data_IF_841858100174
#
_entry.id   IF_841858100174
#
_cell.length_a   1.000
_cell.length_b   1.000
_cell.length_c   1.000
_cell.angle_alpha   90.00
_cell.angle_beta   90.00
_cell.angle_gamma   90.00
#
_symmetry.space_group_name_H-M   'P 1'
#
loop_
_entity.id
_entity.type
_entity.pdbx_description
1 polymer ?
#
# COMPACT_ATOMS: atom_id res chain seq x y z
N UNK A 1 23.22 -0.94 18.09
CA UNK A 1 23.65 0.24 18.89
C UNK A 1 24.50 1.39 17.85
N UNK A 2 25.53 0.63 17.30
CA UNK A 2 26.11 2.13 16.44
C UNK A 2 25.37 2.38 15.45
N UNK A 3 24.66 2.05 14.93
CA UNK A 3 23.41 2.21 13.76
C UNK A 3 22.10 3.74 14.84
N UNK A 4 21.53 3.02 15.84
CA UNK A 4 20.72 3.23 16.45
C UNK A 4 21.49 4.88 17.22
N UNK A 5 22.88 4.95 17.33
CA UNK A 5 23.21 5.75 18.26
C UNK A 5 23.29 6.92 16.97
N UNK A 6 23.38 6.53 15.98
CA UNK A 6 23.66 7.43 14.52
C UNK A 6 22.50 7.90 14.09
N UNK A 7 21.61 6.83 13.99
CA UNK A 7 19.67 7.35 13.59
C UNK A 7 19.49 8.39 14.76
N UNK A 8 19.54 8.43 15.63
CA UNK A 8 18.89 9.38 16.82
C UNK A 8 19.97 10.80 16.59
N UNK A 9 21.33 10.78 16.94
CA UNK A 9 21.88 11.81 16.32
C UNK A 9 21.33 12.82 15.56
N UNK A 10 21.33 12.14 14.48
CA UNK A 10 20.70 12.43 12.63
C UNK A 10 19.39 13.13 12.99
N UNK A 11 18.28 12.73 13.62
CA UNK A 11 17.41 13.13 14.00
C UNK A 11 17.51 14.35 14.84
N UNK A 12 17.76 14.25 15.89
CA UNK A 12 18.42 15.40 16.78
C UNK A 12 19.20 16.40 15.88
N UNK A 13 19.80 16.31 15.49
CA UNK A 13 20.71 17.31 14.37
C UNK A 13 19.40 17.78 13.55
N UNK A 14 18.31 16.74 13.06
CA UNK A 14 17.95 17.60 11.71
C UNK A 14 16.52 18.11 12.75
N UNK A 15 16.23 18.12 14.21
CA UNK A 15 15.41 18.80 14.53
C UNK A 15 13.84 18.26 13.98
N UNK A 16 13.97 17.01 14.12
CA UNK A 16 12.77 15.98 13.49
C UNK A 16 11.80 15.56 14.91
N UNK A 17 11.05 14.89 14.80
CA UNK A 17 10.06 14.90 15.95
C UNK A 17 10.03 13.39 15.60
N UNK A 18 10.29 12.66 14.75
CA UNK A 18 9.76 11.06 14.75
C UNK A 18 10.90 10.60 13.74
N UNK A 19 10.69 9.26 14.36
CA UNK A 19 11.47 8.20 13.40
C UNK A 19 10.14 7.43 12.68
N UNK A 20 10.47 6.85 11.43
CA UNK A 20 9.82 6.11 10.67
C UNK A 20 10.70 5.32 10.19
N UNK A 21 10.38 3.38 10.46
CA UNK A 21 11.10 2.36 10.73
C UNK A 21 10.38 1.86 9.00
N UNK A 22 11.13 1.99 7.94
CA UNK A 22 10.27 1.14 6.88
C UNK A 22 11.41 0.16 5.94
N UNK A 23 11.40 -1.11 6.69
CA UNK A 23 12.14 -2.30 6.59
C UNK A 23 11.76 -3.25 5.32
N UNK A 24 11.41 -2.91 4.39
CA UNK A 24 10.93 -3.94 3.46
C UNK A 24 11.64 -5.00 3.26
N UNK A 25 11.51 -5.96 2.48
CA UNK A 25 12.28 -7.18 2.00
C UNK A 25 13.12 -8.12 3.06
N UNK A 26 12.82 -7.87 4.28
CA UNK A 26 13.30 -8.24 5.57
C UNK A 26 12.28 -10.24 5.20
N UNK A 27 13.72 -11.23 4.54
CA UNK A 27 12.58 -12.26 3.88
C UNK A 27 13.01 -13.15 4.57
N UNK A 28 13.20 -13.24 5.99
CA UNK A 28 13.41 -14.46 6.56
C UNK A 28 12.98 -14.48 8.51
N UNK A 29 12.77 -15.47 8.79
CA UNK A 29 12.17 -15.83 10.21
C UNK A 29 13.56 -15.85 11.18
N UNK A 30 14.75 -15.65 10.59
CA UNK A 30 15.99 -15.77 11.29
C UNK A 30 16.10 -14.13 11.42
N UNK A 31 15.74 -13.00 10.72
CA UNK A 31 16.09 -11.64 11.19
C UNK A 31 14.55 -11.03 12.05
N UNK A 32 13.53 -12.12 11.91
CA UNK A 32 12.50 -11.81 13.07
C UNK A 32 13.39 -11.13 14.39
N UNK A 33 13.44 -11.58 14.93
CA UNK A 33 14.22 -11.69 16.43
C UNK A 33 15.18 -10.62 17.06
N UNK A 34 15.98 -10.22 14.99
CA UNK A 34 17.03 -9.10 15.37
C UNK A 34 16.12 -7.94 15.48
N UNK A 35 15.59 -7.82 14.13
CA UNK A 35 14.77 -7.01 14.16
C UNK A 35 13.78 -6.59 15.49
N UNK A 36 13.55 -7.02 15.87
CA UNK A 36 12.18 -6.67 17.35
C UNK A 36 13.21 -6.11 18.24
N UNK A 37 14.34 -7.25 18.38
CA UNK A 37 15.64 -6.80 19.20
C UNK A 37 16.38 -4.89 18.60
N UNK A 38 16.31 -5.22 18.03
CA UNK A 38 16.54 -3.33 16.91
C UNK A 38 15.09 -2.23 17.64
N UNK A 39 14.65 -2.94 17.34
CA UNK A 39 13.39 -1.83 17.53
C UNK A 39 12.94 -1.37 19.19
N UNK A 40 13.27 -2.50 19.75
CA UNK A 40 13.64 -2.49 21.57
C UNK A 40 14.90 -1.51 22.07
N UNK A 41 15.60 -1.62 21.23
CA UNK A 41 17.27 -0.66 21.63
C UNK A 41 16.68 0.61 20.89
N UNK A 42 16.24 0.31 19.58
CA UNK A 42 15.65 2.33 19.40
C UNK A 42 14.57 2.94 20.15
N UNK A 43 13.57 2.07 20.84
CA UNK A 43 12.29 2.73 20.89
C UNK A 43 13.00 3.49 22.50
N UNK A 44 13.93 2.52 23.20
CA UNK A 44 14.52 3.40 24.50
C UNK A 44 15.25 4.66 24.20
N UNK A 45 15.82 4.88 23.28
CA UNK A 45 16.31 6.06 22.78
C UNK A 45 15.82 6.63 21.96
N UNK A 46 14.66 6.61 21.08
CA UNK A 46 13.50 7.27 20.98
C UNK A 46 12.99 8.09 22.27
N UNK A 47 12.49 7.29 22.92
CA UNK A 47 11.74 7.48 24.35
C UNK A 47 12.48 9.12 25.28
N UNK A 48 13.99 8.54 25.33
CA UNK A 48 14.79 9.08 26.43
C UNK A 48 15.18 10.44 25.61
N UNK A 49 15.02 10.47 24.52
CA UNK A 49 15.26 11.94 23.62
C UNK A 49 13.33 12.43 23.11
N UNK A 50 12.53 12.02 23.18
CA UNK A 50 11.52 12.56 23.00
C UNK A 50 11.46 12.61 21.56
N UNK A 51 12.06 11.29 21.14
CA UNK A 51 11.44 11.22 19.77
C UNK A 51 10.38 10.06 19.22
N UNK A 52 8.88 10.47 18.33
CA UNK A 52 8.31 9.50 18.21
C UNK A 52 9.10 8.06 16.78
N UNK A 53 8.48 7.08 17.21
CA UNK A 53 8.86 6.03 16.75
C UNK A 53 7.66 5.40 16.20
N UNK A 54 7.41 5.53 14.74
CA UNK A 54 6.77 4.30 14.10
C UNK A 54 7.27 3.35 12.99
N UNK A 55 6.57 1.91 12.78
CA UNK A 55 7.08 1.02 12.10
C UNK A 55 6.32 0.79 10.97
N UNK A 56 6.65 0.42 9.82
CA UNK A 56 5.71 -0.22 8.45
C UNK A 56 5.86 -1.33 8.21
N UNK A 57 4.64 -1.94 8.13
CA UNK A 57 4.32 -3.32 8.48
C UNK A 57 3.38 -3.60 7.17
N UNK A 58 3.79 -5.04 6.01
CA UNK A 58 3.01 -5.35 5.49
C UNK A 58 1.83 -5.52 6.05
N UNK A 59 0.52 -5.57 5.14
CA UNK A 59 -0.79 -6.70 6.11
C UNK A 59 -0.29 -8.09 6.03
N UNK A 60 -0.91 -8.30 7.07
CA UNK A 60 -0.51 -9.76 7.95
C UNK A 60 -1.18 -10.70 6.93
N UNK A 61 -0.38 -11.43 6.88
CA UNK A 61 -0.03 -12.90 6.36
C UNK A 61 0.79 -13.91 6.99
N UNK A 62 0.99 -15.53 6.40
CA UNK A 62 1.53 -16.15 7.06
C UNK A 62 3.17 -16.14 6.63
N UNK A 63 3.43 -15.66 5.13
CA UNK A 63 4.79 -14.77 4.94
C UNK A 63 4.94 -13.50 5.62
N UNK A 64 4.54 -13.36 6.08
CA UNK A 64 4.76 -11.75 7.34
C UNK A 64 4.87 -11.80 8.40
N UNK A 65 4.42 -13.21 8.94
CA UNK A 65 4.25 -13.05 10.73
C UNK A 65 5.50 -12.75 11.44
N UNK A 66 6.77 -13.22 10.91
CA UNK A 66 7.84 -13.16 11.44
C UNK A 66 8.44 -11.60 11.61
N UNK A 67 7.55 -10.88 11.31
CA UNK A 67 7.60 -9.52 12.04
C UNK A 67 7.22 -8.81 13.31
N UNK A 68 6.40 -9.79 13.37
CA UNK A 68 5.73 -9.65 15.37
C UNK A 68 5.06 -8.62 15.41
N UNK A 69 4.16 -7.93 15.22
CA UNK A 69 3.36 -7.01 14.97
C UNK A 69 2.67 -6.20 16.67
N UNK A 70 2.31 -8.07 16.83
CA UNK A 70 1.68 -8.02 18.32
C UNK A 70 3.23 -7.38 19.38
N UNK A 71 4.83 -7.64 19.29
CA UNK A 71 5.57 -7.29 20.08
C UNK A 71 6.24 -6.16 19.63
N UNK A 72 6.26 -5.68 18.33
CA UNK A 72 6.44 -4.17 17.81
C UNK A 72 5.59 -3.24 18.55
N UNK A 73 4.31 -3.28 18.87
CA UNK A 73 3.31 -2.77 19.48
C UNK A 73 3.63 -2.58 20.98
N UNK A 74 4.40 -3.17 21.57
CA UNK A 74 5.05 -2.91 22.61
C UNK A 74 5.88 -2.08 22.99
N UNK A 75 6.54 -1.42 21.74
CA UNK A 75 7.76 -0.82 21.88
C UNK A 75 7.77 0.43 20.59
N UNK A 76 6.55 0.19 19.65
CA UNK A 76 6.92 1.58 18.72
C UNK A 76 5.36 2.51 19.33
N UNK A 77 5.92 3.77 18.56
CA UNK A 77 4.35 4.82 19.53
C UNK A 77 3.35 4.11 18.38
N UNK A 78 3.80 3.86 16.78
CA UNK A 78 2.30 3.25 15.85
C UNK A 78 3.08 2.03 15.34
N UNK A 79 2.08 1.74 14.84
CA UNK A 79 2.26 0.84 13.79
C UNK A 79 1.39 0.98 12.48
N UNK A 80 2.59 1.30 11.30
CA UNK A 80 1.27 1.62 10.04
C UNK A 80 1.83 0.67 9.27
N UNK A 81 0.12 -0.31 8.72
CA UNK A 81 -0.14 -0.71 7.85
C UNK A 81 -0.07 -0.45 6.44
N UNK A 82 0.84 -1.11 5.71
CA UNK A 82 0.42 -0.74 4.45
C UNK A 82 -0.67 -1.13 3.45
N UNK A 83 -1.69 -0.65 3.38
CA UNK A 83 -3.01 -1.36 2.77
C UNK A 83 -2.84 -1.06 1.57
N UNK A 84 -2.35 -1.35 0.75
CA UNK A 84 -1.69 -1.46 -0.99
C UNK A 84 -0.77 -2.47 -1.06
N UNK A 85 -0.45 -2.00 -2.48
CA UNK A 85 0.38 -3.41 -3.14
C UNK A 85 -0.59 -4.72 -2.70
N UNK A 86 -1.97 -5.17 -2.97
CA UNK A 86 -2.81 -6.15 -3.16
C UNK A 86 -1.94 -6.65 -4.26
N UNK A 87 -2.27 -5.87 -5.37
CA UNK A 87 -1.40 -6.21 -7.04
C UNK A 87 -0.31 -5.43 -7.15
N UNK A 88 0.30 -6.11 -7.99
CA UNK A 88 1.83 -5.59 -7.70
C UNK A 88 2.91 -5.87 -9.11
N UNK A 89 3.53 -4.90 -10.05
CA UNK A 89 4.07 -5.38 -10.84
C UNK A 89 4.94 -6.78 -10.62
N UNK A 90 4.29 -7.85 -11.76
CA UNK A 90 4.77 -9.53 -11.95
C UNK A 90 3.56 -10.06 -10.65
N UNK A 91 2.62 -9.70 -10.52
CA UNK A 91 1.31 -10.27 -10.33
C UNK A 91 0.16 -10.26 -11.27
N UNK A 92 -0.92 -11.06 -11.04
CA UNK A 92 -1.85 -10.83 -11.60
C UNK A 92 -2.05 -9.62 -11.56
N UNK A 93 -3.48 -9.06 -12.50
CA UNK A 93 -3.74 -7.73 -12.46
C UNK A 93 -4.92 -7.57 -11.81
N UNK A 94 -5.22 -6.20 -11.09
CA UNK A 94 -6.05 -5.91 -10.36
C UNK A 94 -5.69 -4.26 -9.66
N UNK A 95 -6.53 -4.30 -8.09
CA UNK A 95 -6.52 -3.24 -7.67
C UNK A 95 -4.99 -3.32 -7.25
N UNK A 96 -4.28 -2.12 -7.13
CA UNK A 96 -3.52 -1.85 -5.62
C UNK A 96 -4.00 -2.28 -4.30
N UNK A 97 -5.39 -1.71 -4.38
CA UNK A 97 -5.75 -1.74 -2.54
C UNK A 97 -7.46 -1.67 -3.06
N UNK A 98 -8.00 -3.05 -3.06
CA UNK A 98 -9.01 -3.09 -2.57
C UNK A 98 -10.07 -2.93 -1.61
N UNK A 99 -11.04 -2.34 -1.19
CA UNK A 99 -11.75 -1.90 -0.01
C UNK A 99 -11.89 -4.00 0.92
N UNK A 100 -11.52 -5.03 -0.31
CA UNK A 100 -11.57 -6.15 0.81
C UNK A 100 -10.87 -6.39 1.52
N UNK A 101 -9.49 -6.18 0.66
CA UNK A 101 -7.98 -6.16 0.98
C UNK A 101 -7.78 -4.79 2.28
N UNK A 102 -7.96 -3.64 1.88
CA UNK A 102 -7.95 -3.15 3.29
C UNK A 102 -8.60 -3.37 4.37
N UNK A 103 -10.08 -3.97 4.37
CA UNK A 103 -10.78 -4.33 5.70
C UNK A 103 -10.24 -5.54 6.13
N UNK A 104 -10.31 -6.19 5.27
CA UNK A 104 -9.40 -7.70 6.16
C UNK A 104 -8.57 -7.27 6.80
N UNK A 105 -7.34 -6.41 6.05
CA UNK A 105 -5.91 -6.41 6.74
C UNK A 105 -6.09 -5.70 7.72
N UNK A 106 -7.04 -4.51 8.30
CA UNK A 106 -7.23 -3.98 9.45
C UNK A 106 -7.74 -4.69 10.21
N UNK A 107 -8.55 -5.61 9.97
CA UNK A 107 -9.28 -6.64 11.09
C UNK A 107 -8.26 -7.30 11.45
N UNK A 108 -7.68 -8.38 10.64
CA UNK A 108 -6.65 -9.25 11.12
C UNK A 108 -4.96 -7.94 11.98
N UNK A 109 -4.32 -6.99 11.54
CA UNK A 109 -4.11 -6.04 11.84
C UNK A 109 -4.34 -5.81 13.81
N UNK A 110 -5.54 -5.38 13.67
CA UNK A 110 -6.45 -5.25 15.10
C UNK A 110 -6.44 -6.65 16.08
N UNK A 111 -5.82 -7.99 15.56
CA UNK A 111 -6.13 -8.90 16.46
C UNK A 111 -4.46 -9.04 17.01
N UNK A 112 -3.09 -8.04 16.63
CA UNK A 112 -2.41 -8.37 16.96
C UNK A 112 -1.88 -6.82 17.47
N UNK A 113 -2.36 -5.55 17.29
CA UNK A 113 -1.96 -4.15 17.35
C UNK A 113 -3.26 -3.50 17.91
N UNK A 114 -2.98 -2.89 19.20
CA UNK A 114 -4.21 -1.99 19.59
C UNK A 114 -4.79 -0.59 18.27
N UNK A 115 -6.02 -0.59 18.35
CA UNK A 115 -6.06 0.34 17.29
C UNK A 115 -5.59 1.63 17.07
N UNK A 116 -5.21 2.48 18.69
CA UNK A 116 -5.26 3.92 18.76
C UNK A 116 -3.59 3.46 18.50
N UNK A 117 -2.73 2.46 18.27
CA UNK A 117 -1.67 2.44 17.49
C UNK A 117 -1.79 2.43 15.93
N UNK A 118 -2.60 1.86 15.53
CA UNK A 118 -2.39 1.56 13.66
C UNK A 118 -2.94 3.32 13.20
N UNK A 119 -1.85 3.05 12.35
CA UNK A 119 -2.03 4.31 11.21
C UNK A 119 -2.11 3.21 9.89
N UNK A 120 -3.51 4.03 9.49
CA UNK A 120 -3.78 2.82 7.65
C UNK A 120 -2.79 3.42 6.79
N UNK A 121 -2.29 2.68 6.09
CA UNK A 121 -1.13 3.22 5.38
C UNK A 121 -2.43 3.00 3.63
N UNK A 122 -2.48 3.92 2.82
CA UNK A 122 -3.13 4.06 1.73
C UNK A 122 -2.47 4.84 0.26
N UNK A 123 -2.77 4.00 -0.66
CA UNK A 123 -2.00 4.85 -2.14
C UNK A 123 -2.77 5.87 -2.68
N UNK A 124 -1.95 6.81 -3.24
CA UNK A 124 -1.98 7.67 -3.94
C UNK A 124 -1.66 7.73 -5.82
N UNK A 125 -1.57 6.36 -5.67
CA UNK A 125 -1.28 5.81 -7.22
C UNK A 125 -1.98 5.10 -7.56
N UNK A 126 -2.24 4.27 -8.87
CA UNK A 126 -2.72 3.14 -9.48
C UNK A 126 -2.25 2.83 -10.40
N UNK A 127 -2.07 1.54 -10.67
CA UNK A 127 -1.66 0.73 -11.30
C UNK A 127 -2.59 0.46 -12.77
N UNK A 128 -2.21 1.62 -13.83
CA UNK A 128 -2.17 1.51 -15.25
C UNK A 128 -2.03 -0.35 -15.91
N UNK A 129 -2.41 -1.45 -16.11
CA UNK A 129 -2.53 -2.58 -16.75
C UNK A 129 -2.61 -2.79 -17.85
N UNK A 130 -1.39 -3.28 -18.64
CA UNK A 130 -1.74 -3.83 -20.45
C UNK A 130 -1.37 -4.95 -20.59
N UNK A 131 -2.50 -5.17 -21.01
CA UNK A 131 -2.32 -6.86 -21.53
C UNK A 131 -2.00 -6.30 -23.39
N UNK A 132 -1.02 -6.88 -23.94
CA UNK A 132 -0.58 -6.78 -24.88
C UNK A 132 -0.40 -8.29 -25.79
N UNK A 133 -1.51 -8.56 -27.01
CA UNK A 133 -1.68 -9.69 -27.48
C UNK A 133 -0.13 -10.02 -28.18
N UNK A 134 0.37 -11.78 -27.43
CA UNK A 134 1.52 -11.95 -28.24
C UNK A 134 1.08 -12.28 -29.73
N UNK A 135 2.52 -12.11 -30.74
CA UNK A 135 2.03 -12.89 -31.51
C UNK A 135 1.70 -14.11 -31.71
N UNK A 136 0.99 -14.07 -33.11
CA UNK A 136 0.43 -15.83 -33.34
C UNK A 136 1.88 -16.42 -33.88
N UNK A 137 2.77 -17.13 -33.19
CA UNK A 137 3.74 -17.77 -33.72
C UNK A 137 2.81 -18.91 -34.77
N UNK A 138 2.98 -19.09 -35.76
CA UNK A 138 2.55 -19.94 -36.75
C UNK A 138 3.18 -20.83 -36.31
N UNK A 139 3.97 -21.74 -35.48
CA UNK A 139 4.96 -22.65 -35.17
C UNK A 139 4.31 -23.57 -34.19
N UNK A 140 3.74 -23.00 -32.87
CA UNK A 140 3.51 -23.25 -31.35
C UNK A 140 2.14 -23.00 -31.47
N UNK A 141 1.69 -24.40 -31.93
CA UNK A 141 0.33 -24.66 -32.07
C UNK A 141 -0.31 -25.48 -30.75
N UNK A 142 1.04 -26.10 -30.13
CA UNK A 142 0.61 -26.96 -28.79
C UNK A 142 0.62 -25.97 -27.53
N UNK A 143 1.25 -25.04 -27.71
CA UNK A 143 1.41 -23.65 -26.40
C UNK A 143 -0.11 -23.38 -25.95
N UNK A 144 -0.67 -22.84 -27.44
CA UNK A 144 -2.14 -22.23 -27.57
C UNK A 144 -2.82 -23.78 -26.96
N UNK A 145 -2.93 -24.99 -26.74
CA UNK A 145 -3.93 -25.79 -26.04
C UNK A 145 -3.40 -26.02 -24.54
N UNK A 146 -2.54 -25.68 -24.03
CA UNK A 146 -2.14 -25.53 -22.36
C UNK A 146 -3.49 -24.76 -21.57
N UNK A 147 -3.29 -25.48 -20.44
CA UNK A 147 -4.90 -25.48 -19.63
C UNK A 147 -4.23 -23.36 -19.14
N UNK A 148 -3.22 -23.19 -18.60
CA UNK A 148 -2.58 -22.06 -18.58
C UNK A 148 -1.88 -21.17 -19.84
N UNK A 149 -2.62 -21.24 -20.86
CA UNK A 149 -2.01 -20.78 -21.82
C UNK A 149 -2.73 -18.74 -21.41
N UNK A 150 -1.93 -18.23 -21.44
CA UNK A 150 -1.97 -16.87 -21.63
C UNK A 150 -1.78 -16.13 -22.71
N UNK A 151 -2.88 -15.18 -23.58
CA UNK A 151 -2.92 -15.16 -25.28
C UNK A 151 -2.10 -14.07 -24.99
N UNK A 152 -1.74 -13.32 -23.70
CA UNK A 152 -1.18 -11.77 -23.87
C UNK A 152 0.07 -11.73 -22.85
N UNK A 153 0.91 -10.61 -23.44
CA UNK A 153 1.96 -10.57 -21.60
C UNK A 153 1.15 -9.15 -21.19
N UNK A 154 1.64 -9.45 -20.05
CA UNK A 154 0.83 -8.51 -19.11
C UNK A 154 1.97 -7.49 -18.36
N UNK A 155 1.57 -6.07 -18.50
CA UNK A 155 3.05 -5.79 -17.91
C UNK A 155 1.96 -4.09 -17.26
N UNK A 156 2.44 -3.63 -16.17
CA UNK A 156 1.66 -2.47 -15.41
C UNK A 156 2.98 -1.41 -15.00
N UNK A 157 1.93 0.05 -15.03
CA UNK A 157 2.82 0.77 -14.48
C UNK A 157 1.85 1.94 -13.53
N UNK A 158 2.50 1.80 -12.16
CA UNK A 158 2.21 2.76 -10.79
C UNK A 158 1.85 4.30 -11.49
N UNK A 159 1.08 4.90 -11.36
CA UNK A 159 0.91 6.34 -11.77
C UNK A 159 0.36 7.19 -10.78
N UNK A 160 0.23 8.76 -10.38
CA UNK A 160 -0.35 9.27 -9.95
C UNK A 160 -2.08 9.53 -10.56
N UNK A 161 -2.60 10.25 -9.45
CA UNK A 161 -3.90 10.40 -9.59
C UNK A 161 -4.50 11.27 -10.42
N UNK A 162 -3.71 12.28 -11.35
CA UNK A 162 -4.06 12.95 -12.02
C UNK A 162 -3.14 12.26 -13.57
N UNK A 163 -2.52 11.98 -13.68
CA UNK A 163 -2.21 10.83 -14.77
C UNK A 163 -2.92 9.47 -14.83
N UNK A 164 -3.60 9.21 -14.04
CA UNK A 164 -4.78 8.35 -14.71
C UNK A 164 -6.08 8.96 -15.22
N UNK A 165 -6.41 10.27 -14.44
CA UNK A 165 -7.20 10.81 -15.07
C UNK A 165 -6.63 11.52 -16.73
N UNK A 166 -5.96 11.40 -17.14
CA UNK A 166 -5.78 12.69 -18.29
C UNK A 166 -5.69 11.26 -19.18
N UNK A 167 -5.05 10.21 -18.69
CA UNK A 167 -5.21 8.95 -19.85
C UNK A 167 -6.18 8.67 -20.45
N UNK A 168 -7.66 8.47 -19.05
CA UNK A 168 -8.72 7.87 -19.36
C UNK A 168 -9.25 8.80 -20.49
N UNK A 169 -9.12 10.01 -19.93
CA UNK A 169 -10.37 11.52 -20.77
C UNK A 169 -9.40 11.18 -22.31
N UNK A 170 -7.73 11.12 -22.16
CA UNK A 170 -7.66 10.78 -24.04
C UNK A 170 -7.90 9.51 -24.92
N UNK A 171 -8.19 8.70 -23.96
CA UNK A 171 -8.77 7.19 -24.50
C UNK A 171 -10.20 7.06 -24.46
N UNK A 172 -11.05 8.37 -23.94
CA UNK A 172 -12.16 8.03 -24.12
C UNK A 172 -12.95 7.11 -22.78
N UNK A 173 -12.26 6.87 -22.09
CA UNK A 173 -12.65 5.88 -21.29
C UNK A 173 -13.86 5.94 -20.45
N UNK A 174 -14.73 5.76 -20.19
CA UNK A 174 -15.69 6.16 -18.69
C UNK A 174 -15.37 5.45 -17.88
N UNK A 175 -15.26 5.38 -16.56
CA UNK A 175 -15.35 4.84 -15.29
C UNK A 175 -16.63 4.13 -14.64
N UNK A 176 -16.42 3.12 -14.38
CA UNK A 176 -18.28 2.46 -13.67
C UNK A 176 -17.40 2.09 -11.88
N UNK A 177 -18.61 2.84 -11.25
CA UNK A 177 -18.41 1.80 -9.99
C UNK A 177 -18.39 0.25 -9.86
N UNK A 178 -17.54 -0.31 -9.06
CA UNK A 178 -17.40 -1.35 -8.89
C UNK A 178 -17.81 -1.49 -7.32
N UNK A 179 -19.17 -1.91 -6.76
CA UNK A 179 -19.07 -2.76 -5.27
C UNK A 179 -18.29 -3.03 -4.80
N UNK A 180 -17.96 -4.63 -5.60
CA UNK A 180 -16.64 -5.45 -4.96
C UNK A 180 -15.27 -4.81 -4.70
N UNK A 181 -14.92 -3.93 -5.63
CA UNK A 181 -13.59 -3.51 -5.08
C UNK A 181 -13.56 -2.09 -4.27
N UNK A 182 -14.59 -1.65 -4.06
CA UNK A 182 -14.59 -0.44 -3.38
C UNK A 182 -14.35 1.09 -4.50
N UNK A 183 -13.90 0.85 -5.59
CA UNK A 183 -13.34 1.45 -6.40
C UNK A 183 -14.01 2.16 -8.36
N UNK A 184 -13.51 2.96 -8.60
CA UNK A 184 -14.26 3.08 -10.21
C UNK A 184 -13.26 2.21 -11.07
N UNK A 185 -13.48 1.37 -11.98
CA UNK A 185 -12.92 0.87 -12.95
C UNK A 185 -13.10 1.20 -14.12
N UNK A 186 -11.94 1.25 -14.86
CA UNK A 186 -12.11 1.60 -16.52
C UNK A 186 -11.46 0.82 -17.28
N UNK A 187 -11.87 0.10 -18.43
CA UNK A 187 -11.28 -0.20 -19.87
C UNK A 187 -11.04 0.26 -20.99
N UNK A 188 -9.98 0.23 -21.46
CA UNK A 188 -9.90 0.65 -22.70
C UNK A 188 -8.94 0.09 -23.68
N UNK A 189 -9.31 0.15 -24.70
CA UNK A 189 -8.03 -0.22 -25.99
C UNK A 189 -7.60 0.78 -26.59
N UNK A 190 -6.10 0.77 -27.08
CA UNK A 190 -5.45 1.68 -27.84
C UNK A 190 -4.06 0.56 -28.38
N UNK A 191 -4.15 0.96 -30.00
CA UNK A 191 -3.07 0.32 -30.85
C UNK A 191 -3.16 -1.39 -30.41
N UNK A 192 -4.22 -1.64 -30.18
CA UNK A 192 -4.53 -3.31 -29.76
C UNK A 192 -4.15 -3.84 -28.84
N UNK A 193 -3.97 -3.20 -27.78
CA UNK A 193 -3.63 -3.53 -26.34
C UNK A 193 -4.81 -3.10 -25.20
N UNK A 194 -5.00 -3.73 -24.36
CA UNK A 194 -5.93 -3.37 -23.77
C UNK A 194 -5.33 -2.88 -22.29
N UNK A 195 -5.75 -1.91 -21.90
CA UNK A 195 -5.58 -1.48 -20.56
C UNK A 195 -6.74 -1.00 -20.14
N UNK A 196 -6.75 -1.96 -18.44
CA UNK A 196 -7.23 -2.05 -17.01
C UNK A 196 -6.57 -1.65 -15.80
N UNK A 197 -7.85 -0.75 -15.60
CA UNK A 197 -7.65 0.28 -14.42
C UNK A 197 -8.47 0.09 -13.52
N UNK A 198 -7.98 0.13 -12.18
CA UNK A 198 -8.64 0.28 -10.72
C UNK A 198 -8.47 1.28 -9.90
N UNK A 199 -9.11 2.65 -9.95
CA UNK A 199 -8.56 3.79 -9.87
C UNK A 199 -8.96 4.16 -8.54
N UNK A 200 -7.68 4.96 -7.95
CA UNK A 200 -7.58 5.66 -7.08
C UNK A 200 -8.15 6.79 -6.69
N UNK A 201 -9.06 6.96 -6.18
CA UNK A 201 -10.03 8.57 -6.17
C UNK A 201 -10.26 9.42 -5.05
N UNK A 202 -11.12 9.94 -4.93
CA UNK A 202 -11.90 10.45 -3.52
C UNK A 202 -12.93 9.86 -3.33
N UNK A 203 -13.81 8.93 -4.79
CA UNK A 203 -14.90 7.79 -3.55
C UNK A 203 -14.16 6.78 -3.31
N UNK A 204 -12.98 5.95 -3.66
CA UNK A 204 -12.12 4.82 -3.38
C UNK A 204 -11.84 5.56 -1.92
N UNK A 205 -11.25 6.41 -2.23
CA UNK A 205 -10.46 6.34 -0.84
C UNK A 205 -11.33 7.19 0.67
N UNK A 206 -12.57 7.79 0.11
CA UNK A 206 -13.14 7.63 1.15
C UNK A 206 -14.14 6.63 1.98
N UNK A 207 -13.93 5.34 1.17
CA UNK A 207 -14.23 4.27 1.71
C UNK A 207 -13.14 3.59 2.50
N UNK A 208 -11.73 3.92 2.27
CA UNK A 208 -10.45 3.57 3.22
C UNK A 208 -10.90 4.32 4.51
N UNK A 209 -10.99 5.60 4.14
CA UNK A 209 -11.05 6.58 5.13
C UNK A 209 -12.50 6.16 6.32
N UNK A 210 -13.53 5.30 6.14
CA UNK A 210 -14.54 4.40 6.82
C UNK A 210 -14.08 3.72 7.56
N UNK A 211 -13.35 2.78 6.96
CA UNK A 211 -12.64 2.21 7.21
C UNK A 211 -11.88 2.29 8.60
N UNK A 212 -10.56 3.10 8.30
CA UNK A 212 -10.20 3.76 9.63
C UNK A 212 -10.84 4.48 10.44
N UNK A 213 -12.03 5.24 10.51
CA UNK A 213 -12.41 5.87 11.04
C UNK A 213 -13.78 4.46 11.84
N UNK A 214 -14.27 3.60 11.67
CA UNK A 214 -15.06 2.90 12.15
C UNK A 214 -14.41 2.13 13.35
N UNK A 215 -12.92 1.85 13.16
CA UNK A 215 -12.06 0.92 13.64
C UNK A 215 -11.26 1.73 14.89
N UNK A 216 -11.78 2.86 14.72
CA UNK A 216 -11.29 3.99 16.06
C UNK A 216 -9.77 3.76 15.66
N UNK A 217 -9.07 3.59 14.52
CA UNK A 217 -7.48 3.58 14.22
C UNK A 217 -6.38 4.84 14.66
N UNK A 218 -5.51 4.82 15.26
CA UNK A 218 -4.93 6.27 15.57
C UNK A 218 -4.85 7.22 14.38
N UNK A 219 -4.98 6.99 12.89
CA UNK A 219 -4.67 7.80 11.78
C UNK A 219 -4.48 7.24 10.55
N UNK A 220 -4.68 7.86 9.53
CA UNK A 220 -3.99 7.02 7.78
C UNK A 220 -2.82 8.49 7.48
N UNK A 221 -1.63 7.05 6.70
CA UNK A 221 -1.17 7.52 5.73
C UNK A 221 -0.96 7.28 4.73
N UNK A 222 -0.12 8.02 3.65
CA UNK A 222 -0.58 7.88 2.36
C UNK A 222 0.61 7.99 1.02
N UNK A 223 1.15 6.91 0.47
CA UNK A 223 1.91 6.93 -0.66
C UNK A 223 1.82 6.88 -1.77
N UNK A 224 2.35 8.40 -2.29
CA UNK A 224 2.98 9.16 -1.50
C UNK A 224 2.75 10.60 -2.02
N UNK A 225 3.23 12.12 -1.59
CA UNK A 225 3.23 12.91 -2.00
C UNK A 225 3.39 13.25 -3.31
N UNK A 226 2.74 14.17 -3.98
CA UNK A 226 3.17 13.85 -5.40
C UNK A 226 2.59 13.49 -6.20
N UNK A 227 1.68 12.58 -5.75
CA UNK A 227 0.83 11.11 -6.44
C UNK A 227 -0.57 11.80 -6.49
N UNK A 228 -1.08 12.67 -5.48
CA UNK A 228 -2.73 12.86 -4.99
C UNK A 228 -2.91 14.19 -6.34
N UNK A 229 -4.06 14.53 -6.43
CA UNK A 229 -4.83 15.40 -6.85
C UNK A 229 -5.18 16.37 -5.39
N UNK A 230 -5.07 17.93 -5.76
CA UNK A 230 -5.39 18.87 -4.95
C UNK A 230 -6.75 18.95 -4.14
N UNK A 231 -7.65 18.06 -4.72
CA UNK A 231 -9.05 18.15 -4.35
C UNK A 231 -9.09 16.42 -3.13
N UNK A 232 -7.86 15.80 -3.23
CA UNK A 232 -8.24 15.01 -2.34
C UNK A 232 -8.06 15.37 -1.22
N UNK A 233 -7.73 16.57 -0.60
CA UNK A 233 -7.52 17.15 0.80
C UNK A 233 -8.67 17.49 1.36
N UNK A 234 -9.95 17.74 0.61
CA UNK A 234 -11.10 18.00 0.85
C UNK A 234 -11.55 16.67 1.30
N UNK A 235 -11.15 15.52 0.85
CA UNK A 235 -12.25 14.24 1.37
C UNK A 235 -11.41 13.82 2.71
N UNK A 236 -9.75 13.98 2.76
CA UNK A 236 -9.25 13.96 3.93
C UNK A 236 -9.61 14.59 4.87
N UNK A 237 -9.77 15.52 5.54
CA UNK A 237 -10.05 16.69 6.35
C UNK A 237 -11.25 15.92 6.73
N UNK A 238 -12.20 15.79 6.03
CA UNK A 238 -13.93 15.53 6.66
C UNK A 238 -13.84 14.75 7.65
N UNK A 239 -12.85 13.30 7.86
CA UNK A 239 -12.44 12.45 8.60
C UNK A 239 -11.37 12.54 9.93
N UNK A 240 -10.57 13.13 9.21
CA UNK A 240 -9.50 13.79 10.32
C UNK A 240 -9.88 14.82 10.80
N UNK A 241 -10.40 15.55 10.86
CA UNK A 241 -10.68 16.98 11.71
C UNK A 241 -11.91 16.27 12.57
N UNK A 242 -11.30 16.11 13.77
CA UNK A 242 -12.58 16.20 14.80
C UNK A 242 -12.53 17.47 15.61
#
# INVERSE_FOLDING_TARGET
TNLIDQVIAAALQAGIDGINLDFESLNSEAVGDSYIQFIRELSLKCANNGVVLSVDNYVPSAYTAFYDREEQANFADYVVIMGYDEHYAGSDEGSVASIGFVTNGVADTLKEVPADQIILGCPFYTRIWAETPKADDEEDTTAAAAEDYVPYDLTSEAVGMDTVQKRLELNGATPTWSEEDGQNYAEYVNDGVTYKVWIEDAASLEKKLEVMKSNKLAGISFWKLGFETDSIWDTIIKYTNN
#
